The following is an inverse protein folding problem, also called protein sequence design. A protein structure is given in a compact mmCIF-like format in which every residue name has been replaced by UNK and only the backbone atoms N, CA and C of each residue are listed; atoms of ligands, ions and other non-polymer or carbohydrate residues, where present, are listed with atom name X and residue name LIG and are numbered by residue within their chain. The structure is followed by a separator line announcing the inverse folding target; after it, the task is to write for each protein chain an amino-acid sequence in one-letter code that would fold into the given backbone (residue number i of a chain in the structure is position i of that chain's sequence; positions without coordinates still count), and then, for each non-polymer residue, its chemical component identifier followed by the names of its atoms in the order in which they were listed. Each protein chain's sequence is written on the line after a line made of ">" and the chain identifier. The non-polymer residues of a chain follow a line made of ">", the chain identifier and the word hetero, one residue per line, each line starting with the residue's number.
data_IF_417538358279
#
_entry.id   IF_417538358279
#
_cell.length_a   1.000
_cell.length_b   1.000
_cell.length_c   1.000
_cell.angle_alpha   90.00
_cell.angle_beta   90.00
_cell.angle_gamma   90.00
#
_symmetry.space_group_name_H-M   'P 1'
#
loop_
_entity.id
_entity.type
_entity.pdbx_description
1 polymer ?
#
# COMPACT_ATOMS: atom_id res chain seq x y z
N UNK A 1 15.11 -6.47 35.89
CA UNK A 1 14.52 -7.00 34.83
C UNK A 1 15.89 -7.85 34.32
N UNK A 2 15.64 -8.92 33.66
CA UNK A 2 16.50 -9.48 33.09
C UNK A 2 17.05 -8.65 31.60
N UNK A 3 18.31 -8.40 31.30
CA UNK A 3 18.43 -8.19 30.09
C UNK A 3 18.01 -8.64 28.67
N UNK A 4 17.81 -8.03 27.59
CA UNK A 4 17.50 -8.74 26.32
C UNK A 4 18.72 -10.08 26.20
N UNK A 5 19.66 -9.86 26.56
CA UNK A 5 21.10 -10.84 26.08
C UNK A 5 20.93 -11.60 27.32
N UNK A 6 20.65 -11.43 28.82
CA UNK A 6 20.69 -12.59 29.65
C UNK A 6 19.19 -13.51 29.16
N UNK A 7 18.15 -13.09 28.82
CA UNK A 7 16.82 -13.61 28.05
C UNK A 7 17.27 -15.02 26.94
N UNK A 8 18.43 -14.17 26.07
CA UNK A 8 18.90 -14.90 24.97
C UNK A 8 19.59 -16.25 25.23
N UNK A 9 20.71 -15.54 26.24
CA UNK A 9 21.31 -16.47 26.89
C UNK A 9 20.78 -17.79 27.35
N UNK A 10 20.08 -17.09 28.20
CA UNK A 10 18.60 -18.71 29.02
C UNK A 10 17.97 -19.30 27.86
N UNK A 11 17.45 -19.26 26.88
CA UNK A 11 16.98 -19.51 25.59
C UNK A 11 18.02 -20.35 24.93
N UNK A 12 18.98 -20.31 24.56
CA UNK A 12 20.22 -20.90 23.90
C UNK A 12 20.46 -22.19 24.88
N UNK A 13 20.23 -21.83 26.40
CA UNK A 13 20.50 -23.41 26.78
C UNK A 13 19.50 -24.01 26.86
N UNK A 14 18.22 -23.63 27.16
CA UNK A 14 16.96 -24.45 26.46
C UNK A 14 16.66 -25.16 25.37
N UNK A 15 17.00 -24.68 24.52
CA UNK A 15 17.43 -25.21 23.04
C UNK A 15 18.80 -26.45 23.04
N UNK A 16 19.75 -25.85 23.83
CA UNK A 16 21.06 -27.13 23.51
C UNK A 16 20.30 -27.86 24.58
N UNK A 17 19.98 -28.30 25.29
CA UNK A 17 19.13 -28.88 26.57
C UNK A 17 17.94 -29.71 25.62
N UNK A 18 17.27 -29.00 24.74
CA UNK A 18 16.12 -29.77 24.01
C UNK A 18 16.90 -30.70 23.28
N UNK A 19 17.79 -30.39 22.33
CA UNK A 19 19.07 -30.95 21.08
C UNK A 19 19.67 -32.47 22.29
N UNK A 20 20.35 -32.11 23.23
CA UNK A 20 20.85 -33.16 23.69
C UNK A 20 19.94 -34.41 23.99
N UNK A 21 18.52 -34.10 24.05
CA UNK A 21 17.91 -35.44 24.30
C UNK A 21 17.31 -35.75 23.61
N UNK A 22 17.41 -35.29 21.61
CA UNK A 22 17.33 -35.81 20.41
C UNK A 22 16.07 -35.40 19.94
N UNK A 23 15.22 -34.15 20.51
CA UNK A 23 14.35 -33.48 20.11
C UNK A 23 14.61 -32.48 19.01
N UNK A 24 13.89 -32.61 18.10
CA UNK A 24 14.02 -31.48 16.78
C UNK A 24 13.66 -29.90 17.61
N UNK A 25 14.38 -28.94 17.46
CA UNK A 25 13.56 -27.84 17.67
C UNK A 25 13.12 -27.15 16.63
N UNK A 26 13.95 -27.28 15.25
CA UNK A 26 12.78 -26.93 14.00
C UNK A 26 12.87 -28.12 13.45
N UNK A 27 11.65 -28.64 13.33
CA UNK A 27 11.31 -29.77 12.51
C UNK A 27 10.63 -28.71 10.73
N UNK A 28 11.15 -29.35 10.09
CA UNK A 28 10.19 -29.30 8.24
C UNK A 28 8.90 -29.35 8.43
N UNK A 29 7.88 -30.27 9.54
CA UNK A 29 7.25 -31.14 8.76
C UNK A 29 6.28 -30.73 10.49
N UNK A 30 4.87 -30.65 10.85
CA UNK A 30 4.10 -30.49 11.57
C UNK A 30 2.91 -31.70 11.27
N UNK A 31 2.62 -31.96 12.44
CA UNK A 31 1.17 -33.14 12.16
C UNK A 31 -0.17 -32.40 12.55
N UNK A 32 -0.12 -30.62 12.49
CA UNK A 32 -1.70 -30.20 13.22
C UNK A 32 -2.20 -30.84 11.63
N UNK A 33 -3.43 -30.68 12.18
CA UNK A 33 -4.99 -31.23 11.77
C UNK A 33 -5.86 -30.02 11.58
N UNK A 34 -5.86 -28.60 12.55
CA UNK A 34 -7.20 -27.70 12.42
C UNK A 34 -6.19 -26.88 12.72
N UNK A 35 -6.73 -25.94 11.90
CA UNK A 35 -6.69 -24.66 12.57
C UNK A 35 -7.34 -23.56 13.49
N UNK A 36 -6.69 -22.74 13.98
CA UNK A 36 -7.26 -22.45 15.43
C UNK A 36 -8.60 -21.60 15.37
N UNK A 37 -9.15 -21.03 13.99
CA UNK A 37 -9.99 -20.70 13.38
C UNK A 37 -11.04 -21.61 13.42
N UNK A 38 -10.63 -22.55 12.73
CA UNK A 38 -11.74 -24.21 12.40
C UNK A 38 -12.22 -24.79 14.21
N UNK A 39 -11.41 -24.53 14.78
CA UNK A 39 -11.76 -25.53 16.12
C UNK A 39 -12.43 -24.63 16.84
N UNK A 40 -12.46 -23.17 17.05
CA UNK A 40 -13.51 -22.26 17.28
C UNK A 40 -15.15 -22.20 16.71
N UNK A 41 -14.97 -22.45 15.41
CA UNK A 41 -16.14 -22.72 14.52
C UNK A 41 -16.77 -23.83 14.79
N UNK A 42 -16.22 -25.04 15.10
CA UNK A 42 -16.75 -26.34 15.18
C UNK A 42 -16.49 -26.44 16.72
N UNK A 43 -16.03 -25.61 17.70
CA UNK A 43 -16.11 -26.12 18.75
C UNK A 43 -16.87 -27.09 19.54
N UNK A 44 -18.43 -26.79 19.81
CA UNK A 44 -18.89 -27.36 20.30
C UNK A 44 -19.07 -28.98 19.57
N UNK A 45 -18.94 -29.10 18.54
CA UNK A 45 -18.92 -30.49 18.01
C UNK A 45 -17.92 -31.28 18.21
N UNK A 46 -16.49 -30.38 18.29
CA UNK A 46 -15.45 -30.90 18.40
C UNK A 46 -15.13 -31.33 20.37
N UNK A 47 -15.65 -30.57 20.88
CA UNK A 47 -16.39 -30.83 22.71
C UNK A 47 -16.65 -31.90 23.10
N UNK A 48 -17.63 -32.03 22.23
CA UNK A 48 -19.08 -32.96 22.57
C UNK A 48 -18.50 -34.59 21.69
N UNK A 49 -17.80 -34.50 20.54
CA UNK A 49 -17.21 -35.83 20.74
C UNK A 49 -15.99 -36.03 21.01
N UNK A 50 -15.23 -35.12 21.98
CA UNK A 50 -13.70 -35.38 22.22
C UNK A 50 -12.84 -36.23 21.79
N UNK A 51 -12.88 -34.91 20.56
CA UNK A 51 -12.09 -35.47 19.00
C UNK A 51 -10.69 -35.01 19.10
N UNK A 52 -9.81 -35.83 18.63
CA UNK A 52 -8.55 -35.43 18.85
C UNK A 52 -8.22 -34.53 18.27
N UNK A 53 -7.15 -33.67 18.47
CA UNK A 53 -6.71 -32.62 17.51
C UNK A 53 -4.88 -32.34 17.85
N UNK A 54 -4.67 -31.87 16.43
CA UNK A 54 -3.09 -31.23 16.74
C UNK A 54 -3.60 -29.77 16.44
N UNK A 55 -2.76 -28.96 16.90
CA UNK A 55 -2.77 -27.82 16.63
C UNK A 55 -1.73 -27.19 16.90
N UNK A 56 -1.23 -25.91 16.44
CA UNK A 56 -0.01 -25.42 16.12
C UNK A 56 -0.16 -23.92 16.45
N UNK A 57 0.80 -23.22 17.12
CA UNK A 57 0.83 -21.52 17.07
C UNK A 57 1.87 -21.23 17.53
N UNK A 58 1.78 -19.78 17.93
CA UNK A 58 3.21 -19.40 18.73
C UNK A 58 2.55 -18.96 19.89
N UNK A 59 3.37 -19.13 21.13
CA UNK A 59 3.02 -18.93 22.20
C UNK A 59 2.80 -17.35 22.60
N UNK A 60 1.98 -16.28 23.03
CA UNK A 60 1.69 -15.43 23.08
C UNK A 60 1.45 -15.21 24.58
N UNK A 61 1.24 -15.99 25.30
CA UNK A 61 1.36 -15.30 26.99
C UNK A 61 1.00 -17.02 27.30
N UNK A 62 1.61 -16.56 28.93
CA UNK A 62 1.66 -18.11 29.73
C UNK A 62 1.92 -17.87 30.82
N UNK A 63 0.78 -18.13 31.74
CA UNK A 63 0.61 -18.15 32.84
C UNK A 63 0.36 -19.51 33.91
N UNK A 64 0.62 -19.45 35.26
CA UNK A 64 0.27 -20.99 35.96
C UNK A 64 1.30 -21.30 37.35
N UNK A 65 0.20 -22.00 38.08
CA UNK A 65 1.22 -21.92 39.34
C UNK A 65 0.52 -23.35 39.79
N UNK A 66 1.67 -24.57 40.44
CA UNK A 66 1.26 -25.65 40.84
C UNK A 66 0.99 -26.71 39.52
N UNK A 67 0.34 -27.47 39.58
CA UNK A 67 -0.26 -28.31 38.83
C UNK A 67 -0.85 -27.91 37.45
N UNK A 68 -1.20 -26.45 37.11
CA UNK A 68 -1.86 -26.02 36.34
C UNK A 68 -1.32 -24.84 35.41
N UNK A 69 -1.34 -25.21 33.67
CA UNK A 69 -0.61 -23.63 33.16
C UNK A 69 -1.51 -23.03 31.97
N UNK A 70 -2.01 -22.25 31.86
CA UNK A 70 -2.61 -21.65 31.05
C UNK A 70 -1.73 -21.63 30.13
N UNK A 71 -1.89 -21.20 28.61
CA UNK A 71 -1.47 -20.09 27.74
C UNK A 71 -1.70 -19.61 26.21
N UNK A 72 -1.84 -18.80 25.50
CA UNK A 72 -2.52 -18.96 24.73
C UNK A 72 -1.66 -18.76 23.11
N UNK A 73 -2.02 -19.93 22.23
CA UNK A 73 -1.91 -20.11 21.21
C UNK A 73 -2.74 -19.08 20.42
N UNK A 74 -1.53 -18.60 19.48
CA UNK A 74 -1.72 -17.72 17.90
C UNK A 74 -1.47 -18.27 16.63
N UNK A 75 -2.18 -18.90 15.61
CA UNK A 75 -1.43 -19.35 13.99
C UNK A 75 -1.68 -18.42 13.20
N UNK A 76 -2.08 -16.77 13.39
CA UNK A 76 -2.36 -16.18 12.71
C UNK A 76 -3.92 -16.36 11.82
N UNK A 77 -4.51 -17.10 12.52
CA UNK A 77 -5.91 -17.36 12.17
C UNK A 77 -6.76 -17.16 13.38
N UNK A 78 -6.57 -17.53 14.64
CA UNK A 78 -7.21 -17.05 15.56
C UNK A 78 -6.02 -17.28 17.30
N UNK A 79 -6.34 -16.97 18.16
CA UNK A 79 -6.22 -16.90 19.20
C UNK A 79 -7.27 -18.00 20.28
N UNK A 80 -6.42 -19.11 20.62
CA UNK A 80 -7.02 -20.07 21.67
C UNK A 80 -6.14 -20.44 22.82
N UNK A 81 -7.04 -20.46 23.94
CA UNK A 81 -6.66 -20.86 25.05
C UNK A 81 -6.20 -22.61 25.10
N UNK A 82 -5.05 -22.76 25.43
CA UNK A 82 -4.23 -24.19 25.96
C UNK A 82 -4.29 -24.54 27.06
N UNK A 83 -5.10 -25.64 27.85
CA UNK A 83 -4.22 -25.87 29.40
C UNK A 83 -3.07 -27.11 29.60
N UNK A 84 -2.62 -27.11 30.32
CA UNK A 84 -2.01 -28.50 30.89
C UNK A 84 -2.29 -28.70 32.01
N UNK A 85 -3.23 -29.35 32.56
CA UNK A 85 -3.41 -29.49 34.11
C UNK A 85 -3.07 -30.86 34.63
N UNK A 86 -2.33 -31.74 35.68
CA UNK A 86 -2.65 -32.93 36.63
C UNK A 86 -3.74 -33.31 36.92
N UNK A 87 -3.79 -34.47 36.68
CA UNK A 87 -3.20 -35.42 35.87
C UNK A 87 -3.32 -36.01 34.87
N UNK A 88 -4.56 -35.41 34.21
CA UNK A 88 -5.04 -35.49 32.46
C UNK A 88 -4.39 -35.24 31.92
N UNK A 89 -3.18 -34.18 32.09
CA UNK A 89 -2.38 -33.54 30.64
C UNK A 89 -0.91 -34.62 30.35
N UNK A 90 -0.74 -35.33 31.58
CA UNK A 90 0.27 -36.54 31.90
C UNK A 90 1.49 -35.50 32.76
N UNK A 91 2.48 -36.18 33.45
CA UNK A 91 3.72 -35.47 33.63
C UNK A 91 4.53 -34.85 33.05
N UNK A 92 4.93 -35.54 31.56
CA UNK A 92 5.91 -35.30 30.23
C UNK A 92 5.09 -34.25 29.50
N UNK A 93 3.77 -33.66 29.17
CA UNK A 93 3.61 -32.41 28.64
C UNK A 93 3.98 -31.73 29.19
N UNK A 94 3.60 -31.59 30.81
CA UNK A 94 3.86 -30.50 31.76
C UNK A 94 5.10 -30.25 31.79
N UNK A 95 6.34 -31.07 31.98
CA UNK A 95 7.39 -31.02 32.40
C UNK A 95 8.20 -30.42 30.86
N UNK A 96 7.63 -30.72 30.01
CA UNK A 96 8.45 -30.46 28.56
C UNK A 96 7.86 -28.72 28.56
N UNK A 97 6.91 -28.62 28.51
CA UNK A 97 6.42 -27.31 28.83
C UNK A 97 6.40 -26.30 29.51
N UNK A 98 7.24 -26.47 30.79
CA UNK A 98 7.75 -26.04 31.61
C UNK A 98 9.57 -25.30 31.89
N UNK A 99 10.00 -26.45 31.35
CA UNK A 99 11.67 -26.60 30.72
C UNK A 99 11.91 -26.13 29.48
N UNK A 100 11.02 -26.16 28.60
CA UNK A 100 11.56 -25.76 27.50
C UNK A 100 10.29 -24.35 26.48
N UNK A 101 9.43 -24.10 27.16
CA UNK A 101 8.88 -23.70 26.62
C UNK A 101 9.08 -22.31 26.97
N UNK A 102 9.09 -21.12 26.01
CA UNK A 102 8.46 -19.72 26.53
C UNK A 102 7.45 -19.10 25.82
N UNK A 103 7.06 -17.87 26.14
CA UNK A 103 6.64 -16.96 25.43
C UNK A 103 7.30 -16.91 24.15
N UNK A 104 6.86 -16.50 22.80
CA UNK A 104 7.69 -16.21 21.27
C UNK A 104 7.67 -17.93 20.88
N UNK A 105 7.96 -18.89 21.26
CA UNK A 105 7.87 -20.31 20.58
C UNK A 105 6.86 -20.60 20.25
N UNK A 106 6.82 -21.15 18.70
CA UNK A 106 6.22 -22.22 17.87
C UNK A 106 5.95 -23.42 18.57
N UNK A 107 5.17 -24.06 18.97
CA UNK A 107 4.62 -25.46 19.38
C UNK A 107 3.45 -25.88 18.28
N UNK A 108 3.63 -27.52 18.90
CA UNK A 108 2.42 -28.20 18.16
C UNK A 108 1.97 -29.11 19.59
N UNK A 109 0.77 -29.21 19.80
CA UNK A 109 0.39 -29.17 20.94
C UNK A 109 -1.15 -30.35 20.10
N UNK A 110 -0.73 -31.61 21.03
CA UNK A 110 -1.78 -33.48 20.72
C UNK A 110 -3.06 -32.67 22.17
N UNK A 111 -4.31 -32.01 21.71
CA UNK A 111 -5.59 -31.75 22.57
C UNK A 111 -6.81 -31.99 22.25
N UNK A 112 -7.65 -31.90 22.93
CA UNK A 112 -8.91 -32.22 23.15
C UNK A 112 -9.90 -31.00 23.43
N UNK A 113 -10.56 -30.11 22.44
CA UNK A 113 -11.63 -29.21 22.85
C UNK A 113 -12.11 -29.30 24.74
N UNK A 114 -11.84 -28.32 25.09
CA UNK A 114 -12.78 -28.94 26.48
C UNK A 114 -13.13 -26.81 26.92
N UNK A 115 -14.24 -26.53 27.64
CA UNK A 115 -14.97 -25.77 28.33
C UNK A 115 -14.06 -25.75 29.80
N UNK A 116 -13.57 -24.33 30.03
CA UNK A 116 -13.08 -24.15 31.30
C UNK A 116 -14.18 -23.78 32.04
N UNK A 117 -14.37 -24.00 33.56
CA UNK A 117 -15.27 -23.78 34.79
C UNK A 117 -15.27 -22.50 35.09
N UNK A 118 -14.95 -21.04 34.73
CA UNK A 118 -15.16 -20.25 33.87
C UNK A 118 -16.23 -19.57 32.66
N UNK A 119 -16.11 -20.89 31.41
CA UNK A 119 -16.88 -20.84 30.13
C UNK A 119 -16.04 -20.42 29.45
N UNK A 120 -14.88 -20.30 29.54
CA UNK A 120 -13.59 -20.00 28.49
C UNK A 120 -13.46 -21.36 27.18
N UNK A 121 -13.76 -21.25 26.10
CA UNK A 121 -13.64 -22.50 25.44
C UNK A 121 -11.92 -22.43 25.09
N UNK A 122 -11.31 -23.67 25.16
CA UNK A 122 -9.81 -23.66 25.48
C UNK A 122 -9.78 -25.50 24.47
N UNK A 123 -8.40 -25.43 24.60
CA UNK A 123 -7.75 -26.74 24.26
C UNK A 123 -7.24 -27.51 25.53
N UNK A 124 -7.56 -28.94 26.20
CA UNK A 124 -6.94 -29.79 27.22
C UNK A 124 -5.57 -30.06 26.42
N UNK A 125 -4.46 -30.04 26.58
CA UNK A 125 -3.41 -30.57 26.32
C UNK A 125 -2.83 -31.96 26.46
N UNK A 126 -3.05 -32.65 25.97
CA UNK A 126 -1.81 -34.07 26.32
C UNK A 126 -0.27 -34.37 25.42
N UNK A 127 -0.44 -33.53 24.59
CA UNK A 127 1.34 -33.47 24.13
C UNK A 127 1.71 -32.29 23.63
N UNK A 128 2.96 -32.36 23.53
CA UNK A 128 3.60 -30.74 23.70
C UNK A 128 5.12 -31.43 22.60
N UNK A 129 5.38 -30.54 21.12
CA UNK A 129 6.16 -30.34 20.40
C UNK A 129 7.00 -29.38 20.18
N UNK A 130 8.15 -29.17 20.30
CA UNK A 130 9.07 -27.91 19.74
C UNK A 130 8.76 -27.63 18.21
N UNK A 131 7.93 -26.59 17.76
CA UNK A 131 8.19 -26.37 16.31
C UNK A 131 9.74 -25.35 15.98
N UNK A 132 9.44 -23.93 16.38
CA UNK A 132 10.82 -23.32 16.50
C UNK A 132 10.34 -22.69 17.73
N UNK A 133 11.91 -22.69 18.62
CA UNK A 133 12.64 -21.94 19.89
C UNK A 133 12.87 -20.58 19.12
N UNK A 134 12.03 -19.70 19.89
CA UNK A 134 12.45 -18.08 19.91
C UNK A 134 13.42 -17.93 20.48
N UNK A 135 14.54 -17.25 20.14
CA UNK A 135 16.04 -16.70 21.31
C UNK A 135 15.81 -15.32 21.85
N UNK A 136 15.01 -14.55 21.13
CA UNK A 136 14.41 -13.01 21.65
C UNK A 136 13.10 -13.19 22.35
N UNK A 137 12.86 -12.23 23.01
CA UNK A 137 11.67 -12.19 24.18
C UNK A 137 10.24 -11.20 22.41
N UNK A 138 9.36 -11.51 22.98
CA UNK A 138 8.51 -10.76 22.25
C UNK A 138 8.62 -9.08 22.77
N UNK A 139 7.83 -8.36 22.20
CA UNK A 139 7.56 -7.48 22.53
C UNK A 139 6.38 -7.14 23.94
N UNK A 140 6.48 -5.66 24.87
CA UNK A 140 5.57 -6.12 25.71
C UNK A 140 4.00 -6.38 25.17
N UNK A 141 3.27 -7.27 25.66
CA UNK A 141 1.66 -7.45 25.80
C UNK A 141 0.92 -6.30 25.67
N UNK A 142 0.85 -5.56 26.51
CA UNK A 142 0.25 -4.88 26.85
C UNK A 142 0.45 -3.17 25.89
N UNK A 143 1.78 -3.02 25.51
CA UNK A 143 2.08 -1.64 25.08
C UNK A 143 2.57 -2.01 24.13
N UNK A 144 2.96 -3.25 23.48
CA UNK A 144 3.83 -3.07 21.91
C UNK A 144 5.17 -2.50 21.98
N UNK A 145 5.17 -2.27 20.73
CA UNK A 145 6.14 -1.41 20.40
C UNK A 145 5.77 0.34 20.44
N UNK A 146 6.46 0.93 21.14
CA UNK A 146 6.21 2.50 21.06
C UNK A 146 6.57 3.29 20.18
N UNK A 147 8.11 3.10 20.06
CA UNK A 147 9.50 3.82 19.27
C UNK A 147 8.51 4.08 18.00
N UNK A 148 8.40 4.52 17.27
CA UNK A 148 7.46 5.08 16.02
C UNK A 148 8.36 4.27 15.01
N UNK A 149 9.30 4.83 14.90
CA UNK A 149 11.07 3.98 14.21
C UNK A 149 11.45 2.98 14.42
N UNK A 150 11.19 2.32 15.33
CA UNK A 150 11.24 0.97 15.85
C UNK A 150 10.58 -0.25 15.21
N UNK A 151 9.09 0.60 15.42
CA UNK A 151 7.63 -0.08 14.71
C UNK A 151 7.86 0.08 12.72
N UNK A 152 8.55 0.74 12.03
CA UNK A 152 8.60 0.88 11.09
C UNK A 152 9.42 -0.29 10.11
N UNK A 153 10.64 -0.03 11.51
CA UNK A 153 11.80 -1.40 11.19
C UNK A 153 11.68 -2.71 11.29
N UNK A 154 11.14 -3.07 12.49
CA UNK A 154 10.28 -4.26 13.04
C UNK A 154 9.30 -4.63 13.06
N UNK A 155 8.58 -4.10 11.87
CA UNK A 155 7.20 -4.25 11.57
C UNK A 155 6.45 -5.24 11.59
N UNK A 156 7.04 -6.46 11.51
CA UNK A 156 6.42 -8.03 11.70
C UNK A 156 6.31 -8.15 12.93
N UNK A 157 7.23 -7.33 14.04
CA UNK A 157 6.53 -7.79 15.69
C UNK A 157 5.07 -6.53 16.05
N UNK A 158 5.26 -5.06 15.19
CA UNK A 158 4.07 -4.30 15.44
C UNK A 158 2.73 -5.07 14.95
N UNK A 159 2.99 -5.84 13.33
CA UNK A 159 2.30 -6.39 12.83
C UNK A 159 1.72 -7.40 13.93
N UNK A 160 2.39 -8.82 14.69
CA UNK A 160 1.97 -9.49 15.56
C UNK A 160 1.43 -9.25 16.36
N UNK A 161 1.30 -7.62 17.49
CA UNK A 161 1.07 -7.37 18.62
C UNK A 161 0.38 -6.45 18.41
N UNK A 162 -0.37 -5.72 16.92
CA UNK A 162 -1.75 -4.87 16.47
C UNK A 162 -2.24 -5.53 15.88
N UNK A 163 -3.40 -5.90 16.02
CA UNK A 163 -4.41 -6.44 15.58
C UNK A 163 -5.15 -5.40 14.37
N UNK A 164 -4.96 -4.18 14.37
CA UNK A 164 -5.56 -3.42 14.13
C UNK A 164 -4.58 -2.85 12.64
N UNK A 165 -3.20 -3.07 13.10
CA UNK A 165 -2.37 -2.68 11.69
C UNK A 165 -2.51 -4.04 10.77
N UNK A 166 -2.49 -5.25 11.08
CA UNK A 166 -2.95 -6.25 10.90
C UNK A 166 -3.82 -6.20 9.48
N UNK A 167 -5.18 -5.53 10.24
CA UNK A 167 -6.32 -5.71 9.17
C UNK A 167 -6.37 -4.58 7.93
N UNK A 168 -5.46 -3.62 8.79
CA UNK A 168 -4.70 -2.73 7.17
C UNK A 168 -4.32 -3.40 6.01
N UNK A 169 -3.58 -4.54 6.46
CA UNK A 169 -2.58 -5.19 5.27
C UNK A 169 -4.19 -6.08 4.38
N UNK A 170 -4.95 -6.42 5.07
CA UNK A 170 -6.08 -7.22 4.31
C UNK A 170 -6.88 -6.59 3.59
N UNK A 171 -7.34 -5.49 4.32
CA UNK A 171 -8.16 -4.26 3.43
C UNK A 171 -7.15 -3.63 2.22
N UNK A 172 -5.63 -3.79 2.15
CA UNK A 172 -4.72 -3.47 1.08
C UNK A 172 -5.05 -3.96 0.06
N UNK A 173 -4.73 -5.48 0.58
CA UNK A 173 -4.77 -6.90 -0.54
C UNK A 173 -6.39 -6.38 -0.85
N UNK A 174 -7.54 -6.37 -0.43
CA UNK A 174 -8.70 -6.65 -0.83
C UNK A 174 -9.33 -5.08 -1.60
N UNK A 175 -8.41 -3.95 -1.52
CA UNK A 175 -8.17 -2.91 -2.43
C UNK A 175 -7.82 -3.35 -3.61
N UNK A 176 -6.72 -3.42 -3.69
CA UNK A 176 -6.03 -4.05 -5.36
C UNK A 176 -7.14 -5.06 -6.18
N UNK A 177 -7.78 -6.12 -5.47
CA UNK A 177 -8.29 -7.31 -5.90
C UNK A 177 -9.64 -6.12 -6.50
N UNK A 178 -10.21 -5.31 -5.44
CA UNK A 178 -11.39 -4.04 -6.17
C UNK A 178 -11.12 -3.80 -7.93
N UNK A 179 -10.39 -2.72 -7.44
CA UNK A 179 -9.79 -2.22 -8.91
C UNK A 179 -9.31 -3.22 -9.56
N UNK A 180 -8.84 -4.89 -9.39
CA UNK A 180 -8.40 -5.39 -10.89
C UNK A 180 -9.96 -5.78 -11.43
N UNK A 181 -10.63 -6.78 -10.27
CA UNK A 181 -11.78 -6.68 -10.49
C UNK A 181 -12.99 -5.91 -11.66
N UNK A 182 -13.24 -4.82 -10.91
CA UNK A 182 -13.78 -3.42 -11.78
C UNK A 182 -13.19 -3.30 -13.04
N UNK A 183 -11.93 -3.11 -12.89
CA UNK A 183 -11.31 -2.81 -14.81
C UNK A 183 -11.83 -3.87 -15.05
N UNK A 184 -11.65 -5.09 -15.36
CA UNK A 184 -12.04 -6.78 -16.20
C UNK A 184 -13.44 -6.19 -16.19
N UNK A 185 -14.30 -6.46 -15.23
CA UNK A 185 -15.55 -6.09 -15.03
C UNK A 185 -16.11 -4.81 -16.91
N UNK A 186 -14.94 -3.89 -16.85
CA UNK A 186 -15.57 -2.78 -17.57
C UNK A 186 -14.59 -3.14 -18.75
N UNK A 187 -13.90 -4.86 -19.54
CA UNK A 187 -13.88 -5.11 -20.41
C UNK A 187 -12.25 -4.25 -20.34
N UNK A 188 -11.27 -4.20 -19.70
CA UNK A 188 -9.82 -4.16 -19.62
C UNK A 188 -9.25 -4.92 -19.61
N UNK A 189 -8.01 -4.83 -20.68
CA UNK A 189 -7.27 -6.16 -20.72
C UNK A 189 -5.74 -5.75 -19.25
N UNK A 190 -5.66 -6.55 -18.49
CA UNK A 190 -4.29 -6.76 -17.67
C UNK A 190 -3.14 -6.57 -18.22
N UNK A 191 -1.97 -5.89 -18.58
CA UNK A 191 -0.89 -6.24 -19.14
C UNK A 191 -0.03 -5.77 -18.48
N UNK A 192 1.54 -6.07 -18.43
CA UNK A 192 2.61 -5.56 -18.23
C UNK A 192 3.74 -5.29 -19.03
N UNK A 193 3.97 -4.38 -18.75
CA UNK A 193 5.22 -3.15 -19.44
C UNK A 193 6.63 -3.16 -18.67
N UNK A 194 7.55 -2.90 -19.61
CA UNK A 194 8.58 -2.78 -18.67
C UNK A 194 9.34 -1.86 -17.83
N UNK A 195 9.55 -2.38 -16.73
CA UNK A 195 10.25 -1.69 -15.58
C UNK A 195 11.30 -0.97 -15.51
N UNK A 196 12.44 -1.57 -16.43
CA UNK A 196 13.53 -0.89 -16.74
C UNK A 196 13.20 -0.37 -18.14
N UNK A 197 14.07 0.86 -18.56
CA UNK A 197 13.78 1.54 -19.32
C UNK A 197 14.68 2.52 -19.93
N UNK A 198 14.58 2.66 -21.19
CA UNK A 198 16.19 3.15 -21.73
C UNK A 198 15.49 4.96 -21.63
N UNK A 199 14.52 5.54 -22.14
CA UNK A 199 13.92 6.71 -21.68
C UNK A 199 12.65 6.70 -20.59
N UNK A 200 12.50 7.53 -19.86
CA UNK A 200 11.84 7.52 -18.86
C UNK A 200 10.93 8.66 -19.36
N UNK A 201 9.04 8.14 -18.96
CA UNK A 201 8.10 9.03 -19.65
C UNK A 201 6.81 8.89 -18.62
N UNK A 202 6.13 9.57 -18.55
CA UNK A 202 4.28 9.35 -18.43
C UNK A 202 4.66 10.57 -17.01
N UNK A 203 5.34 10.97 -16.40
CA UNK A 203 5.53 11.41 -15.34
C UNK A 203 6.44 12.65 -15.29
N UNK A 204 6.30 13.59 -13.95
CA UNK A 204 7.54 14.50 -14.14
C UNK A 204 8.27 14.27 -12.75
N UNK A 205 8.84 13.29 -12.86
CA UNK A 205 9.87 13.04 -11.56
C UNK A 205 11.24 12.41 -11.96
N UNK A 206 12.20 12.88 -11.08
CA UNK A 206 13.69 12.51 -11.03
C UNK A 206 13.35 10.61 -11.31
N UNK A 207 13.96 10.18 -12.35
CA UNK A 207 14.48 8.29 -12.35
C UNK A 207 15.35 7.69 -11.05
N UNK A 208 15.15 6.76 -10.86
CA UNK A 208 16.74 5.84 -10.24
C UNK A 208 17.37 5.46 -11.86
N UNK A 209 18.87 5.52 -12.04
CA UNK A 209 19.82 5.49 -13.01
C UNK A 209 20.54 4.18 -12.77
N UNK A 210 20.41 3.03 -13.48
CA UNK A 210 21.15 2.63 -13.19
C UNK A 210 21.95 1.73 -14.69
N UNK A 211 22.66 0.79 -14.58
CA UNK A 211 23.28 0.48 -16.13
C UNK A 211 23.26 -1.14 -16.59
N UNK A 212 23.23 -1.71 -17.44
CA UNK A 212 22.69 -2.37 -18.22
C UNK A 212 24.75 -3.05 -18.53
N UNK A 213 24.71 -3.68 -18.18
CA UNK A 213 25.87 -4.50 -17.72
C UNK A 213 26.52 -5.27 -19.78
N UNK A 214 25.85 -5.71 -20.14
CA UNK A 214 25.67 -6.69 -21.31
C UNK A 214 25.96 -5.54 -22.53
N UNK A 215 24.82 -4.60 -22.82
CA UNK A 215 24.17 -3.48 -23.20
C UNK A 215 25.58 -2.15 -23.61
N UNK A 216 26.39 -2.34 -22.23
CA UNK A 216 27.18 -0.79 -22.05
C UNK A 216 26.02 0.26 -22.56
N UNK A 217 24.65 0.14 -21.76
CA UNK A 217 23.76 1.54 -21.28
C UNK A 217 22.94 1.75 -20.44
N UNK A 218 23.16 3.05 -19.94
CA UNK A 218 22.05 3.52 -18.79
C UNK A 218 20.80 3.49 -19.13
N UNK A 219 20.28 2.76 -18.05
CA UNK A 219 19.06 2.37 -17.94
C UNK A 219 18.29 3.42 -16.76
N UNK A 220 16.94 2.75 -17.03
CA UNK A 220 16.20 3.60 -15.42
C UNK A 220 15.11 2.96 -15.00
N UNK A 221 14.74 3.13 -14.08
CA UNK A 221 13.55 2.45 -13.27
C UNK A 221 12.17 3.25 -13.54
N UNK A 222 11.02 3.02 -14.10
CA UNK A 222 10.38 3.33 -14.42
C UNK A 222 9.55 4.32 -13.32
N UNK A 223 9.05 5.50 -13.72
CA UNK A 223 8.39 6.68 -13.17
C UNK A 223 6.93 6.66 -13.40
N UNK A 224 6.37 6.21 -14.36
CA UNK A 224 4.94 5.65 -14.33
C UNK A 224 4.28 4.14 -14.37
N UNK A 225 3.07 3.58 -14.73
CA UNK A 225 3.07 2.13 -15.13
C UNK A 225 2.81 2.11 -16.31
N UNK A 226 3.90 2.34 -16.93
CA UNK A 226 3.75 2.02 -18.69
C UNK A 226 3.10 3.25 -19.48
N UNK A 227 2.66 4.44 -19.22
CA UNK A 227 2.43 5.04 -19.69
C UNK A 227 2.50 5.51 -21.04
N UNK A 228 3.60 5.63 -21.48
CA UNK A 228 3.96 5.30 -23.34
C UNK A 228 3.96 4.17 -23.68
N UNK A 229 4.20 3.10 -22.92
CA UNK A 229 3.49 1.52 -22.99
C UNK A 229 2.46 1.24 -23.39
N UNK A 230 1.70 1.45 -22.90
CA UNK A 230 0.06 1.45 -22.84
C UNK A 230 -0.50 1.96 -23.99
N UNK A 231 -0.80 3.43 -24.58
CA UNK A 231 -1.08 4.07 -25.36
C UNK A 231 -0.02 3.47 -26.73
N UNK A 232 1.07 2.76 -26.71
CA UNK A 232 2.16 1.92 -28.10
C UNK A 232 0.82 0.69 -28.11
N UNK A 233 0.23 0.40 -27.35
CA UNK A 233 -0.60 -1.25 -27.39
C UNK A 233 -2.10 -0.42 -28.24
N UNK A 234 -2.45 0.96 -27.20
CA UNK A 234 -3.85 1.61 -28.00
C UNK A 234 -3.61 1.77 -29.27
N UNK A 235 -2.31 2.24 -30.17
CA UNK A 235 -1.98 1.89 -31.48
C UNK A 235 -2.22 0.50 -31.88
N UNK A 236 -1.67 -0.06 -31.56
CA UNK A 236 -1.75 -1.86 -31.93
C UNK A 236 -2.72 -2.17 -31.57
N UNK A 237 -4.16 -1.75 -31.45
CA UNK A 237 -5.61 -1.94 -31.57
C UNK A 237 -5.95 -2.49 -30.24
N UNK A 238 -5.25 -2.44 -28.88
CA UNK A 238 -5.73 -2.77 -27.70
C UNK A 238 -6.72 -1.69 -27.13
N UNK A 239 -7.95 -1.59 -27.12
CA UNK A 239 -9.30 -0.37 -26.84
C UNK A 239 -8.79 0.47 -25.15
N UNK A 240 -8.45 -0.98 -24.48
CA UNK A 240 -8.62 -0.58 -23.05
C UNK A 240 -7.58 -1.71 -22.38
N UNK A 241 -6.51 -1.10 -21.77
CA UNK A 241 -5.35 -1.79 -21.10
C UNK A 241 -5.48 -0.92 -19.71
N UNK A 242 -4.96 -2.16 -18.96
CA UNK A 242 -5.18 -1.38 -17.37
C UNK A 242 -3.30 -2.61 -16.87
N UNK A 243 -2.61 -1.72 -16.30
CA UNK A 243 -1.25 -2.40 -15.42
C UNK A 243 -1.21 -1.87 -13.75
N UNK A 244 -1.36 -3.15 -12.39
CA UNK A 244 -0.97 -2.38 -11.25
C UNK A 244 0.34 -2.73 -11.14
N UNK A 245 1.30 -2.09 -10.65
CA UNK A 245 2.46 -2.54 -10.94
C UNK A 245 3.19 -1.40 -9.72
N UNK A 246 4.75 -1.55 -9.90
CA UNK A 246 5.88 -0.81 -9.06
C UNK A 246 5.79 0.67 -9.97
N UNK A 247 5.83 1.88 -9.23
CA UNK A 247 6.63 2.93 -10.21
C UNK A 247 7.79 3.31 -8.90
N UNK A 248 8.61 4.19 -9.53
CA UNK A 248 10.02 4.43 -8.71
C UNK A 248 10.29 6.15 -8.91
N UNK A 249 10.48 6.71 -8.19
CA UNK A 249 10.78 8.09 -8.23
C UNK A 249 11.87 8.50 -7.26
N UNK A 250 13.04 9.01 -7.51
CA UNK A 250 14.08 9.61 -6.26
C UNK A 250 13.75 10.47 -6.04
N UNK A 251 12.86 11.05 -5.34
CA UNK A 251 12.64 12.19 -4.78
C UNK A 251 12.85 12.27 -3.27
N UNK A 252 12.38 13.34 -2.76
CA UNK A 252 12.40 13.30 -1.01
C UNK A 252 11.03 12.44 -0.25
N UNK A 253 11.23 11.69 1.01
CA UNK A 253 10.28 11.43 1.75
C UNK A 253 9.45 12.39 2.48
N UNK A 254 8.28 12.26 2.01
CA UNK A 254 6.90 12.68 3.05
C UNK A 254 5.99 12.02 3.54
N UNK A 255 4.86 11.99 4.10
CA UNK A 255 3.75 11.48 4.66
C UNK A 255 2.88 10.64 3.63
N UNK A 256 3.03 11.71 2.52
CA UNK A 256 2.71 11.01 1.16
C UNK A 256 3.05 10.55 -0.06
N UNK A 257 4.43 10.82 0.02
CA UNK A 257 5.57 10.22 -1.03
C UNK A 257 6.48 9.60 -0.35
N UNK A 258 6.61 8.74 -1.14
CA UNK A 258 7.64 7.42 -0.80
C UNK A 258 7.97 6.96 -2.27
N UNK A 259 10.00 6.99 -2.19
CA UNK A 259 10.52 5.96 -3.50
C UNK A 259 10.16 5.24 -4.55
N UNK A 260 9.53 4.50 -3.91
CA UNK A 260 8.46 3.28 -3.94
C UNK A 260 6.89 2.94 -3.77
N UNK A 261 6.46 2.97 -4.68
CA UNK A 261 4.77 2.58 -4.74
C UNK A 261 4.04 2.26 -5.35
N UNK A 262 2.95 1.69 -5.30
CA UNK A 262 1.59 0.60 -6.10
C UNK A 262 0.94 1.73 -6.51
N UNK A 263 0.79 1.49 -8.03
CA UNK A 263 -0.11 2.84 -8.57
C UNK A 263 -0.52 1.72 -9.16
N UNK A 264 -1.99 2.47 -9.93
CA UNK A 264 -2.56 1.39 -11.50
C UNK A 264 -2.96 2.34 -12.04
N UNK A 265 -2.49 2.54 -13.69
CA UNK A 265 -2.69 3.05 -14.79
C UNK A 265 -3.31 2.02 -15.65
N UNK A 266 -4.87 2.86 -16.27
CA UNK A 266 -5.54 2.38 -17.58
C UNK A 266 -5.69 3.65 -18.56
N UNK A 267 -5.81 2.99 -19.66
CA UNK A 267 -6.01 3.44 -20.81
C UNK A 267 -7.45 2.79 -21.53
N UNK A 268 -8.04 4.07 -22.32
CA UNK A 268 -9.34 3.91 -23.03
C UNK A 268 -9.46 4.42 -24.19
N UNK A 269 -8.95 4.07 -25.56
CA UNK A 269 -9.71 4.10 -26.87
C UNK A 269 -10.69 4.92 -27.06
N UNK A 270 -10.95 5.92 -27.45
CA UNK A 270 -12.33 6.56 -27.84
C UNK A 270 -13.17 7.02 -26.83
N UNK A 271 -12.06 7.25 -26.01
CA UNK A 271 -12.56 8.22 -24.44
C UNK A 271 -12.16 9.85 -24.39
N UNK A 272 -13.09 10.20 -23.54
CA UNK A 272 -12.38 11.73 -23.23
C UNK A 272 -12.33 11.66 -21.80
N UNK A 273 -11.95 12.77 -21.51
CA UNK A 273 -11.81 13.02 -19.90
C UNK A 273 -13.17 13.18 -19.03
N UNK A 274 -13.86 13.59 -19.77
CA UNK A 274 -15.35 13.21 -18.87
C UNK A 274 -15.34 11.64 -18.76
N UNK A 275 -15.50 10.87 -19.69
CA UNK A 275 -15.55 9.26 -19.42
C UNK A 275 -14.89 8.56 -18.66
N UNK A 276 -13.20 8.70 -18.38
CA UNK A 276 -12.36 9.15 -17.35
C UNK A 276 -13.09 9.15 -16.02
N UNK A 277 -13.75 10.62 -15.74
CA UNK A 277 -14.01 11.30 -14.49
C UNK A 277 -15.21 9.53 -14.09
N UNK A 278 -16.15 9.69 -15.14
CA UNK A 278 -17.26 8.95 -14.55
C UNK A 278 -16.56 7.54 -14.40
N UNK A 279 -15.89 7.21 -14.89
CA UNK A 279 -15.09 5.68 -14.53
C UNK A 279 -14.48 5.93 -13.04
N UNK A 280 -13.74 6.78 -12.66
CA UNK A 280 -13.09 6.57 -11.24
C UNK A 280 -14.19 6.63 -10.39
N UNK A 281 -15.33 7.87 -10.67
CA UNK A 281 -16.42 8.04 -9.71
C UNK A 281 -16.84 6.97 -9.14
N UNK A 282 -16.88 5.87 -10.62
CA UNK A 282 -18.03 4.72 -9.81
C UNK A 282 -16.70 3.61 -9.23
N UNK A 283 -15.22 3.86 -9.70
CA UNK A 283 -14.27 2.51 -9.14
C UNK A 283 -14.42 3.59 -7.47
N UNK A 284 -14.24 4.34 -7.26
CA UNK A 284 -14.28 4.56 -5.97
C UNK A 284 -15.49 4.82 -4.85
N UNK A 285 -16.35 4.30 -5.74
CA UNK A 285 -17.68 3.99 -5.07
C UNK A 285 -17.68 2.50 -4.39
N UNK A 286 -17.02 1.73 -5.58
CA UNK A 286 -17.34 0.40 -5.70
C UNK A 286 -16.30 -0.08 -4.24
N UNK A 287 -15.05 0.73 -3.99
CA UNK A 287 -14.33 0.42 -3.69
C UNK A 287 -14.35 0.96 -2.09
N UNK A 288 -15.00 1.98 -2.15
CA UNK A 288 -15.42 2.18 -0.56
C UNK A 288 -16.60 1.21 0.17
N UNK A 289 -17.20 0.42 -1.26
CA UNK A 289 -18.42 -0.16 -0.15
C UNK A 289 -17.94 -1.29 0.02
N UNK A 290 -17.41 -2.22 -1.23
CA UNK A 290 -16.48 -4.04 -1.24
C UNK A 290 -15.52 -3.78 0.13
N UNK A 291 -14.66 -2.27 0.53
CA UNK A 291 -13.22 -2.72 1.42
C UNK A 291 -14.13 -2.27 2.95
N UNK A 292 -14.65 -0.94 2.67
CA UNK A 292 -14.61 -0.21 3.97
C UNK A 292 -16.32 -0.72 4.65
N UNK A 293 -17.38 -1.25 3.43
CA UNK A 293 -18.81 -0.85 3.91
C UNK A 293 -19.45 0.28 4.04
N UNK A 294 -18.76 1.30 3.80
CA UNK A 294 -19.22 2.60 3.98
C UNK A 294 -18.79 3.47 2.91
N UNK A 295 -19.77 4.59 2.57
CA UNK A 295 -19.36 5.48 1.50
C UNK A 295 -18.82 6.75 2.24
N UNK A 296 -19.68 6.86 3.30
CA UNK A 296 -18.77 7.92 4.03
C UNK A 296 -17.96 7.98 4.90
N UNK A 297 -16.72 9.10 4.17
CA UNK A 297 -15.31 8.82 5.62
C UNK A 297 -14.68 10.40 6.02
N UNK A 298 -14.54 10.13 7.20
CA UNK A 298 -13.79 11.42 7.78
C UNK A 298 -12.23 11.33 8.32
N UNK A 299 -11.50 11.83 7.88
CA UNK A 299 -9.93 12.12 7.08
C UNK A 299 -9.41 13.02 7.36
N UNK A 300 -7.77 13.71 7.96
CA UNK A 300 -7.32 14.69 7.97
C UNK A 300 -7.82 16.05 8.49
N UNK A 301 -8.99 15.87 8.79
CA UNK A 301 -9.91 16.82 9.36
C UNK A 301 -11.18 17.55 8.34
N UNK A 302 -11.20 16.29 7.48
CA UNK A 302 -12.08 16.44 5.92
C UNK A 302 -13.15 15.18 6.57
N UNK A 303 -14.60 15.64 6.18
CA UNK A 303 -15.96 14.87 6.07
C UNK A 303 -16.16 14.73 4.44
N UNK A 304 -16.34 13.88 4.34
CA UNK A 304 -17.00 13.69 3.01
C UNK A 304 -18.15 12.29 2.58
N UNK A 305 -18.37 11.99 1.16
CA UNK A 305 -19.13 11.15 1.62
C UNK A 305 -18.74 10.96 -0.21
N UNK A 306 -18.85 9.64 -0.43
CA UNK A 306 -17.99 9.25 -2.07
C UNK A 306 -19.57 8.69 -2.95
N UNK A 307 -20.50 8.68 -2.14
CA UNK A 307 -22.34 9.02 -2.96
C UNK A 307 -22.71 9.71 -3.50
N UNK A 308 -22.00 10.81 -3.20
CA UNK A 308 -21.86 12.37 -3.38
C UNK A 308 -22.15 12.48 -4.61
N UNK A 309 -22.59 13.73 -5.32
CA UNK A 309 -22.40 14.27 -6.91
C UNK A 309 -21.02 15.05 -6.69
N UNK A 310 -19.85 14.37 -7.68
CA UNK A 310 -18.18 14.96 -7.68
C UNK A 310 -18.63 16.06 -8.32
N UNK A 311 -18.04 16.89 -7.10
CA UNK A 311 -18.07 18.43 -7.68
C UNK A 311 -17.00 18.88 -8.34
N UNK A 312 -17.40 18.86 -10.11
CA UNK A 312 -15.85 20.02 -10.99
C UNK A 312 -15.85 20.92 -10.27
N UNK A 313 -14.05 21.43 -10.28
CA UNK A 313 -13.65 22.69 -9.25
C UNK A 313 -12.39 22.99 -10.53
N UNK A 314 -12.65 24.58 -11.32
CA UNK A 314 -12.08 25.09 -11.98
C UNK A 314 -10.60 25.56 -11.51
N UNK A 315 -10.09 25.16 -12.41
CA UNK A 315 -8.38 25.25 -11.60
C UNK A 315 -8.21 26.83 -11.17
N UNK A 316 -8.27 27.57 -12.48
CA UNK A 316 -7.90 29.45 -12.36
C UNK A 316 -9.15 29.61 -10.68
N UNK A 317 -9.83 29.34 -11.11
CA UNK A 317 -11.41 30.37 -10.74
C UNK A 317 -11.19 29.69 -9.21
N UNK A 318 -10.73 28.42 -8.65
CA UNK A 318 -10.78 28.17 -7.22
C UNK A 318 -9.44 28.71 -6.39
N UNK A 319 -8.27 28.96 -7.50
CA UNK A 319 -6.50 29.32 -7.07
C UNK A 319 -7.37 31.02 -6.66
N UNK A 320 -7.86 31.51 -7.31
CA UNK A 320 -8.77 33.21 -7.70
C UNK A 320 -9.08 33.46 -6.09
N UNK A 321 -10.36 32.19 -6.07
CA UNK A 321 -11.00 32.27 -5.18
C UNK A 321 -10.54 32.28 -3.45
N UNK A 322 -9.36 31.79 -3.37
CA UNK A 322 -8.63 31.27 -2.30
C UNK A 322 -7.86 32.13 -1.59
N UNK A 323 -6.75 32.24 -2.93
CA UNK A 323 -5.88 33.66 -2.93
C UNK A 323 -5.58 35.18 -3.31
N UNK A 324 -6.62 35.43 -4.22
CA UNK A 324 -6.93 36.49 -4.87
C UNK A 324 -5.73 36.41 -5.88
N UNK A 325 -5.15 35.46 -6.43
CA UNK A 325 -4.25 35.35 -7.40
C UNK A 325 -4.85 35.07 -8.92
N UNK A 326 -4.85 35.72 -9.90
CA UNK A 326 -5.49 35.17 -11.02
C UNK A 326 -3.85 34.36 -11.90
N UNK A 327 -3.88 33.08 -11.46
CA UNK A 327 -2.95 32.77 -12.62
C UNK A 327 -2.55 33.15 -13.71
N UNK A 328 -3.58 33.22 -14.89
CA UNK A 328 -3.69 33.86 -16.24
C UNK A 328 -2.67 34.88 -16.44
N UNK A 329 -2.73 36.01 -15.47
CA UNK A 329 -2.68 37.11 -15.80
C UNK A 329 -1.45 37.81 -14.33
N UNK A 330 -1.60 36.79 -13.41
CA UNK A 330 -0.60 37.41 -12.29
C UNK A 330 1.05 37.03 -12.89
N UNK A 331 2.15 38.07 -12.79
CA UNK A 331 3.34 37.93 -12.89
C UNK A 331 4.14 36.96 -11.76
N UNK A 332 4.75 36.40 -12.22
CA UNK A 332 5.78 35.27 -11.21
C UNK A 332 6.19 36.09 -9.89
N UNK A 333 6.36 37.76 -9.81
CA UNK A 333 6.14 38.07 -8.61
C UNK A 333 5.25 38.47 -7.49
N UNK A 334 4.24 38.20 -8.30
CA UNK A 334 3.36 38.58 -7.46
C UNK A 334 2.60 37.09 -6.80
N UNK A 335 2.60 36.04 -7.66
CA UNK A 335 3.13 34.54 -7.32
C UNK A 335 3.61 34.53 -6.15
N UNK A 336 4.85 34.48 -6.12
CA UNK A 336 5.81 34.58 -4.90
C UNK A 336 5.69 35.27 -4.30
N UNK A 337 5.40 36.53 -3.91
CA UNK A 337 5.17 37.62 -2.75
C UNK A 337 3.76 36.94 -2.03
N UNK A 338 2.85 36.44 -3.04
CA UNK A 338 1.25 35.81 -2.30
C UNK A 338 1.93 34.59 -1.86
N UNK A 339 2.49 33.69 -1.98
CA UNK A 339 3.44 32.59 -1.49
C UNK A 339 4.06 32.68 -0.35
N UNK A 340 4.91 33.89 -0.35
CA UNK A 340 5.56 34.50 1.17
C UNK A 340 4.38 34.41 2.42
N UNK A 341 3.63 35.79 1.64
CA UNK A 341 2.49 36.03 2.48
C UNK A 341 1.50 35.01 2.77
N UNK A 342 1.64 33.62 2.38
CA UNK A 342 1.06 32.33 2.86
C UNK A 342 1.98 31.78 3.97
N UNK A 343 3.16 31.76 4.04
CA UNK A 343 4.53 31.35 4.55
C UNK A 343 4.44 29.64 3.69
N UNK A 344 4.17 29.48 2.91
CA UNK A 344 4.39 28.34 1.92
C UNK A 344 5.51 28.15 1.93
N UNK A 345 6.33 27.40 1.81
CA UNK A 345 7.85 27.14 1.54
C UNK A 345 8.19 26.40 -0.07
N UNK A 346 8.80 27.11 -0.67
CA UNK A 346 8.84 26.82 -2.38
C UNK A 346 10.58 26.97 -3.30
N UNK A 347 10.84 25.92 -3.79
CA UNK A 347 11.30 25.22 -4.60
C UNK A 347 11.68 26.01 -5.96
N UNK A 348 12.70 26.88 -6.54
CA UNK A 348 12.49 27.37 -8.10
C UNK A 348 11.76 28.53 -8.04
N UNK A 349 12.02 29.25 -9.67
CA UNK A 349 11.39 30.03 -9.95
C UNK A 349 10.83 30.43 -11.13
N UNK A 350 10.88 29.15 -11.40
CA UNK A 350 9.93 28.84 -12.52
C UNK A 350 8.08 28.37 -12.63
N UNK A 351 7.85 30.02 -13.62
CA UNK A 351 6.10 30.12 -13.01
C UNK A 351 5.28 28.77 -13.13
N UNK A 352 5.77 27.65 -13.62
CA UNK A 352 4.92 26.60 -13.43
C UNK A 352 4.87 25.57 -12.04
N UNK A 353 6.12 26.02 -11.30
CA UNK A 353 6.55 25.54 -9.96
C UNK A 353 5.66 26.45 -8.91
N UNK A 354 5.72 27.75 -9.55
CA UNK A 354 5.49 28.37 -8.60
C UNK A 354 3.48 28.53 -8.64
N UNK A 355 2.80 28.04 -9.59
CA UNK A 355 1.24 27.82 -10.26
C UNK A 355 1.12 26.83 -9.28
N UNK A 356 1.90 25.49 -9.57
CA UNK A 356 1.90 24.14 -8.78
C UNK A 356 2.05 23.98 -7.20
N UNK A 357 2.44 25.26 -6.45
CA UNK A 357 2.95 25.29 -5.29
C UNK A 357 1.92 26.17 -4.84
N UNK A 358 1.32 27.03 -5.55
CA UNK A 358 0.03 27.84 -5.29
C UNK A 358 -1.07 27.19 -4.93
N UNK A 359 -1.22 26.00 -6.01
CA UNK A 359 -2.28 25.17 -5.88
C UNK A 359 -2.38 23.84 -4.65
N UNK A 360 -1.01 23.36 -4.70
CA UNK A 360 -0.88 22.41 -3.34
C UNK A 360 -1.22 23.17 -1.85
N UNK A 361 -1.12 24.32 -1.85
CA UNK A 361 -1.77 25.26 -0.70
C UNK A 361 -3.38 25.02 -0.64
N UNK A 362 -4.01 25.63 -2.20
CA UNK A 362 -5.40 25.78 -2.23
C UNK A 362 -6.13 24.29 -1.94
N UNK A 363 -5.55 22.91 -2.27
CA UNK A 363 -6.33 21.88 -2.68
C UNK A 363 -6.40 21.27 -0.88
N UNK A 364 -5.48 21.54 -0.26
CA UNK A 364 -5.68 21.35 1.25
C UNK A 364 -7.02 21.34 1.97
N UNK A 365 -7.63 22.67 1.55
CA UNK A 365 -8.63 23.23 1.86
C UNK A 365 -10.09 22.31 1.47
N UNK A 366 -9.88 21.74 0.31
CA UNK A 366 -11.36 20.98 -0.20
C UNK A 366 -11.21 19.48 0.12
N UNK A 367 -12.61 19.34 0.97
CA UNK A 367 -13.12 18.16 1.44
C UNK A 367 -13.28 16.92 0.64
N UNK A 368 -13.22 17.34 -0.66
CA UNK A 368 -14.38 16.34 -1.49
C UNK A 368 -15.44 16.02 -1.42
N UNK A 369 -16.14 14.85 -2.12
CA UNK A 369 -15.12 14.17 -3.24
C UNK A 369 -15.33 15.36 -4.38
N UNK A 370 -14.94 15.68 -5.22
CA UNK A 370 -14.54 16.87 -6.41
C UNK A 370 -13.52 16.20 -7.40
N UNK A 371 -13.37 16.82 -8.57
CA UNK A 371 -12.51 16.53 -9.33
C UNK A 371 -12.09 18.01 -9.54
N UNK A 372 -10.86 18.57 -10.07
CA UNK A 372 -10.07 19.38 -10.34
C UNK A 372 -10.39 19.47 -12.40
N UNK A 373 -10.60 20.71 -12.67
CA UNK A 373 -10.76 20.64 -14.16
C UNK A 373 -9.88 21.78 -14.67
N UNK A 374 -9.47 22.33 -16.00
CA UNK A 374 -8.73 23.21 -16.92
C UNK A 374 -7.66 23.19 -16.09
N UNK A 375 -6.82 22.24 -16.07
CA UNK A 375 -5.20 22.47 -15.88
C UNK A 375 -4.71 23.61 -16.89
N UNK A 376 -4.04 24.54 -16.24
CA UNK A 376 -3.20 25.56 -17.28
C UNK A 376 -2.10 24.43 -18.37
N UNK A 377 -2.31 24.63 -19.63
CA UNK A 377 -1.31 23.66 -20.50
C UNK A 377 -0.09 23.53 -20.08
N UNK A 378 0.57 24.47 -19.35
CA UNK A 378 1.58 24.50 -18.76
C UNK A 378 2.35 23.15 -18.24
N UNK A 379 1.61 22.86 -17.71
CA UNK A 379 1.87 21.97 -16.77
C UNK A 379 1.42 20.41 -17.17
N UNK A 380 1.04 20.35 -18.51
CA UNK A 380 0.50 19.58 -18.84
C UNK A 380 0.80 18.57 -20.26
N UNK A 381 2.42 18.12 -20.10
CA UNK A 381 2.50 17.88 -21.50
C UNK A 381 2.36 16.81 -22.30
N UNK A 382 1.40 16.36 -22.52
CA UNK A 382 0.64 15.06 -23.07
C UNK A 382 -0.57 14.53 -22.96
N UNK A 383 -1.40 15.84 -22.19
CA UNK A 383 -2.76 16.12 -22.34
C UNK A 383 -3.42 16.71 -23.73
N UNK A 384 -4.66 16.64 -24.06
CA UNK A 384 -5.15 17.33 -25.36
C UNK A 384 -5.26 18.83 -24.96
N UNK A 385 -5.53 19.68 -25.40
CA UNK A 385 -5.56 21.20 -25.59
C UNK A 385 -7.01 21.06 -25.32
N UNK A 386 -7.93 22.13 -24.39
CA UNK A 386 -9.04 22.99 -24.77
C UNK A 386 -8.93 23.28 -25.53
N UNK A 387 -10.38 23.75 -26.41
CA UNK A 387 -10.49 24.42 -27.60
C UNK A 387 -10.13 26.38 -27.23
N UNK A 388 -9.68 26.50 -25.77
CA UNK A 388 -9.45 27.73 -25.89
C UNK A 388 -7.48 27.90 -25.62
N UNK A 389 -7.46 27.03 -26.36
CA UNK A 389 -5.99 26.85 -26.34
C UNK A 389 -4.92 26.87 -24.85
N UNK A 390 -5.41 27.41 -23.93
CA UNK A 390 -4.58 27.65 -22.88
C UNK A 390 -4.92 26.78 -21.66
N UNK A 391 -5.77 25.83 -21.57
CA UNK A 391 -6.28 25.13 -20.16
C UNK A 391 -6.00 23.33 -21.31
N UNK A 392 -6.05 22.62 -20.25
CA UNK A 392 -5.79 20.69 -21.06
C UNK A 392 -7.14 20.59 -20.30
N UNK A 393 -7.63 18.78 -21.08
CA UNK A 393 -8.61 18.52 -21.17
C UNK A 393 -8.28 16.97 -19.67
N UNK A 394 -7.95 17.68 -18.34
CA UNK A 394 -7.50 17.35 -17.46
C UNK A 394 -8.62 17.48 -16.45
N UNK A 395 -8.52 15.74 -15.73
CA UNK A 395 -8.99 16.02 -13.88
C UNK A 395 -8.09 15.24 -13.10
N UNK A 396 -8.35 15.77 -11.93
CA UNK A 396 -7.57 15.35 -10.87
C UNK A 396 -8.65 15.13 -9.70
N UNK A 397 -8.90 13.68 -9.05
CA UNK A 397 -9.57 13.74 -8.20
C UNK A 397 -9.33 13.70 -6.76
N UNK A 398 -10.11 14.48 -5.76
CA UNK A 398 -9.63 15.09 -4.62
C UNK A 398 -10.47 14.49 -3.79
N UNK A 399 -9.75 14.25 -2.72
CA UNK A 399 -10.53 13.66 -1.22
C UNK A 399 -9.50 14.29 -0.43
N UNK A 400 -10.49 14.74 0.27
CA UNK A 400 -9.47 15.27 1.88
C UNK A 400 -8.04 16.12 2.22
N UNK A 401 -8.28 16.91 1.07
CA UNK A 401 -6.90 18.13 0.52
C UNK A 401 -6.35 17.56 -0.52
N UNK A 402 -6.57 15.97 -0.84
CA UNK A 402 -5.14 15.42 -1.27
C UNK A 402 -5.57 14.61 -2.72
N UNK A 403 -4.78 14.80 -3.87
CA UNK A 403 -4.91 14.53 -5.09
C UNK A 403 -4.74 12.92 -4.94
N UNK A 404 -5.54 12.07 -5.55
CA UNK A 404 -5.78 10.85 -5.52
C UNK A 404 -5.47 9.83 -6.80
N UNK A 405 -5.03 10.88 -7.56
CA UNK A 405 -5.19 10.23 -9.13
C UNK A 405 -4.80 11.72 -9.69
N UNK A 406 -5.00 11.29 -11.05
CA UNK A 406 -4.93 12.18 -12.41
C UNK A 406 -5.38 11.29 -13.62
N UNK A 407 -6.06 12.02 -14.63
CA UNK A 407 -6.49 11.40 -16.27
C UNK A 407 -6.97 12.62 -17.03
N UNK A 408 -6.96 12.10 -18.10
CA UNK A 408 -6.89 13.34 -19.49
C UNK A 408 -7.29 12.57 -20.84
N UNK A 409 -7.98 13.40 -21.43
CA UNK A 409 -7.54 12.65 -23.00
C UNK A 409 -6.55 13.39 -23.22
N UNK A 410 -6.20 11.78 -24.19
CA UNK A 410 -4.77 12.10 -24.45
C UNK A 410 -4.76 12.71 -25.80
N UNK A 411 -3.35 13.38 -26.07
CA UNK A 411 -2.71 14.21 -26.86
C UNK A 411 -2.23 12.78 -27.81
N UNK A 412 -2.92 12.65 -29.12
CA UNK A 412 -2.73 12.25 -30.14
C UNK A 412 -2.35 13.01 -31.46
N UNK A 413 -1.97 14.33 -31.45
CA UNK A 413 -1.42 14.63 -32.37
C UNK A 413 -0.10 14.73 -32.10
N UNK A 414 1.30 14.15 -33.10
CA UNK A 414 2.35 13.87 -33.15
C UNK A 414 3.01 15.12 -33.15
N UNK A 415 2.82 15.82 -33.70
CA UNK A 415 3.63 17.30 -34.14
C UNK A 415 3.40 18.35 -32.77
N UNK A 416 2.08 18.18 -32.18
CA UNK A 416 2.02 19.03 -30.86
C UNK A 416 2.81 18.32 -30.09
N UNK A 417 2.45 16.61 -30.09
CA UNK A 417 3.51 16.13 -28.76
C UNK A 417 4.88 16.05 -29.05
N UNK A 418 5.93 16.24 -30.11
CA UNK A 418 6.89 16.52 -30.58
C UNK A 418 7.21 18.00 -29.94
N UNK A 419 6.40 19.16 -30.38
CA UNK A 419 7.07 20.73 -29.52
C UNK A 419 6.69 20.41 -28.43
N UNK A 420 5.79 19.39 -27.62
CA UNK A 420 5.78 19.73 -26.53
C UNK A 420 6.85 19.17 -25.56
N UNK A 421 7.58 17.95 -26.02
CA UNK A 421 8.77 17.20 -26.17
C UNK A 421 9.56 18.02 -25.74
N UNK A 422 10.27 18.53 -27.19
CA UNK A 422 11.31 19.35 -27.24
C UNK A 422 11.00 20.86 -26.30
N UNK A 423 10.34 21.57 -26.04
CA UNK A 423 10.41 22.25 -24.69
C UNK A 423 10.72 21.68 -23.22
N UNK A 424 10.10 20.47 -23.36
CA UNK A 424 10.54 19.35 -21.92
C UNK A 424 11.95 19.08 -22.14
N UNK A 425 12.95 18.73 -22.89
CA UNK A 425 14.02 18.74 -22.89
C UNK A 425 14.47 20.85 -23.02
N UNK A 426 14.38 21.31 -23.41
CA UNK A 426 15.25 22.83 -22.71
C UNK A 426 15.02 22.91 -21.33
N UNK A 427 13.96 22.44 -20.42
CA UNK A 427 13.80 22.61 -19.04
C UNK A 427 14.94 21.46 -18.78
N UNK A 428 14.52 20.46 -18.95
CA UNK A 428 15.76 19.59 -18.79
C UNK A 428 17.54 19.90 -18.96
N UNK A 429 17.95 20.58 -19.97
CA UNK A 429 18.93 21.35 -20.02
C UNK A 429 19.24 22.65 -19.23
N UNK A 430 17.71 23.62 -18.80
CA UNK A 430 18.15 24.40 -17.95
C UNK A 430 18.23 23.68 -16.15
N UNK A 431 18.55 22.86 -16.16
CA UNK A 431 18.87 21.97 -15.06
C UNK A 431 17.45 21.87 -14.31
N UNK A 432 16.07 21.57 -15.15
CA UNK A 432 15.16 20.37 -14.40
C UNK A 432 15.11 19.18 -14.31
N UNK A 433 15.47 17.97 -13.51
CA UNK A 433 16.15 16.68 -13.26
C UNK A 433 14.56 16.21 -13.29
N UNK A 434 13.47 16.94 -13.33
CA UNK A 434 12.15 16.14 -13.09
C UNK A 434 11.95 16.47 -14.37
N UNK A 435 11.77 17.34 -15.34
CA UNK A 435 11.08 17.53 -16.81
C UNK A 435 11.01 15.87 -17.93
N UNK A 436 10.70 15.26 -18.51
CA UNK A 436 10.04 14.80 -19.86
C UNK A 436 11.64 14.43 -20.12
N UNK A 437 12.07 13.07 -20.76
CA UNK A 437 12.87 13.17 -21.41
C UNK A 437 12.07 13.06 -22.82
N UNK A 438 13.32 13.00 -24.25
CA UNK A 438 12.27 13.10 -25.52
C UNK A 438 12.49 11.49 -25.76
N UNK A 439 11.24 10.95 -26.05
CA UNK A 439 11.18 9.79 -26.51
C UNK A 439 10.30 9.64 -28.00
N UNK A 440 12.22 9.53 -28.91
CA UNK A 440 11.45 9.36 -30.27
C UNK A 440 10.72 8.30 -30.86
N UNK A 441 10.84 7.36 -30.62
CA UNK A 441 9.81 6.10 -30.58
C UNK A 441 8.58 6.27 -30.32
N UNK A 442 8.29 6.75 -29.17
CA UNK A 442 6.70 7.25 -29.04
C UNK A 442 6.46 7.87 -29.84
N UNK A 443 7.36 9.56 -30.57
CA UNK A 443 6.77 10.12 -31.65
C UNK A 443 6.70 9.36 -32.98
N UNK A 444 7.44 8.25 -33.54
CA UNK A 444 6.75 7.56 -34.67
C UNK A 444 5.91 6.49 -34.44
N UNK A 445 5.50 6.19 -33.05
CA UNK A 445 4.12 5.62 -33.00
C UNK A 445 3.39 6.32 -32.84
N UNK A 446 3.11 7.79 -32.78
CA UNK A 446 2.03 8.89 -32.60
C UNK A 446 1.98 8.93 -34.64
N UNK A 447 2.73 9.06 -34.94
CA UNK A 447 3.06 9.33 -36.25
C UNK A 447 2.27 8.01 -37.26
N UNK A 448 2.37 6.80 -36.72
CA UNK A 448 1.37 5.58 -37.40
C UNK A 448 0.26 5.70 -36.84
N UNK A 449 -0.50 6.80 -36.25
CA UNK A 449 -1.74 7.24 -35.44
C UNK A 449 -1.87 6.47 -34.12
N UNK A 450 -2.25 7.10 -33.12
CA UNK A 450 -3.36 6.44 -31.97
C UNK A 450 -4.64 7.21 -31.92
N UNK A 451 -5.31 6.13 -31.60
CA UNK A 451 -6.83 6.78 -31.29
C UNK A 451 -7.07 7.32 -30.05
N UNK A 452 -8.35 8.37 -30.11
CA UNK A 452 -8.48 9.28 -28.97
C UNK A 452 -8.60 8.88 -28.00
#
# INVERSE_FOLDING_TARGET
>A
MASIEELRAERIKKLEALRSKGASSYPSTSSRTHELCAVLKDFVLLESNETPLVVTGRVMSSRGQGAISFFDLYDGSARLQAVIKLPESGDEAMQFYREYVDVGDFIEVDCTAFTTKSGQESVLVSGVRMLSKSLLPLPDKYHGIQDEELRMRERYLDILTNQELREVFFKKAKFWDVVRGFLKEKGFLEVETPTIEVTTGGAEARPFATHHHDFDLDVYMRISIGELWQKRLMSAGYPRTFEIGRAYRNEGSSPEHVQEFTNCEFYMAYANFEDGMRLVEELYRKIALEVFGTTSFTTRGHTFDLSDVWKRIDYREEVLRQTGIDIAIASDEEITAKLAELKVKFDGNNRERLIDTLWKYCRKNIPGPAFLINHPLLVAPLAKANSDGTTAQIFQPILAGSEIGKGYSELNDPLDQRARFEKQQELLAGGDDEAMMMDESFIEMLEHGMPP
#
